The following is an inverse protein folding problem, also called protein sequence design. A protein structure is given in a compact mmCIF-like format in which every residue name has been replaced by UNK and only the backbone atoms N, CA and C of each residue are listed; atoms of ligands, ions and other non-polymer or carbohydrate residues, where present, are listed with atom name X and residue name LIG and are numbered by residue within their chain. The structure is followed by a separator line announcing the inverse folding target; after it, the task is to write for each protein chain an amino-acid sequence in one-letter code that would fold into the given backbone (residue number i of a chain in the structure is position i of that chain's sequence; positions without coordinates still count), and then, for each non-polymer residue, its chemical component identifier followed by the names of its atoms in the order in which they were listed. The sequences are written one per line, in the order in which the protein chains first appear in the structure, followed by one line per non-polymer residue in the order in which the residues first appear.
data_IF_807561182407
#
_entry.id   IF_807561182407
#
_cell.length_a   1.000
_cell.length_b   1.000
_cell.length_c   1.000
_cell.angle_alpha   90.00
_cell.angle_beta   90.00
_cell.angle_gamma   90.00
#
_symmetry.space_group_name_H-M   'P 1'
#
loop_
_entity.id
_entity.type
_entity.pdbx_description
1 polymer ?
#
# COMPACT_ATOMS: atom_id res chain seq x y z
N UNK A 1 -55.49 48.71 20.63
CA UNK A 1 -54.02 48.20 20.18
C UNK A 1 -54.08 48.21 18.18
N UNK A 2 -54.07 48.65 17.73
CA UNK A 2 -52.90 49.72 17.48
C UNK A 2 -52.12 48.68 17.00
N UNK A 3 -51.53 48.76 15.67
CA UNK A 3 -51.91 49.17 14.05
C UNK A 3 -50.85 48.96 13.52
N UNK A 4 -50.79 47.75 12.25
CA UNK A 4 -50.80 48.20 10.94
C UNK A 4 -49.68 48.47 10.21
N UNK A 5 -48.85 47.72 9.66
CA UNK A 5 -48.12 47.56 8.47
C UNK A 5 -48.54 49.62 7.51
N UNK A 6 -47.09 49.64 7.29
CA UNK A 6 -47.02 50.07 5.42
C UNK A 6 -45.29 50.31 5.35
N UNK A 7 -45.08 50.32 3.82
CA UNK A 7 -43.88 49.97 3.26
C UNK A 7 -43.45 52.03 2.86
N UNK A 8 -42.23 51.72 2.21
CA UNK A 8 -41.73 52.56 1.45
C UNK A 8 -40.23 52.37 0.80
N UNK A 9 -40.07 52.27 -0.65
CA UNK A 9 -38.35 53.04 -1.08
C UNK A 9 -38.08 53.90 -1.35
N UNK A 10 -37.21 54.43 -2.29
CA UNK A 10 -35.41 54.76 -2.19
C UNK A 10 -34.86 55.65 -1.98
N UNK A 11 -33.52 56.58 -2.24
CA UNK A 11 -33.28 57.79 -2.36
C UNK A 11 -32.19 57.66 -3.07
N UNK A 12 -31.95 58.11 -3.94
CA UNK A 12 -31.59 58.88 -5.37
C UNK A 12 -30.14 59.66 -4.92
N UNK A 13 -28.47 59.37 -5.28
CA UNK A 13 -27.76 60.07 -6.53
C UNK A 13 -27.24 61.33 -6.16
N UNK A 14 -25.88 61.24 -5.98
CA UNK A 14 -25.14 62.51 -6.71
C UNK A 14 -23.50 62.49 -5.96
N UNK A 15 -22.63 61.57 -7.12
CA UNK A 15 -22.25 62.16 -8.18
C UNK A 15 -20.95 63.16 -7.75
N UNK A 16 -19.49 63.32 -7.52
CA UNK A 16 -18.30 63.84 -8.64
C UNK A 16 -17.14 63.77 -8.34
N UNK A 17 -16.41 63.07 -9.07
CA UNK A 17 -15.02 63.09 -9.48
C UNK A 17 -13.82 63.08 -8.29
N UNK A 18 -12.46 61.90 -9.09
CA UNK A 18 -12.27 62.08 -10.46
C UNK A 18 -10.71 60.83 -9.90
N UNK A 19 -10.44 60.18 -11.36
CA UNK A 19 -9.31 59.99 -11.77
C UNK A 19 -8.32 59.21 -10.86
N UNK A 20 -7.69 57.80 -11.29
CA UNK A 20 -7.63 57.64 -12.71
C UNK A 20 -6.61 55.91 -12.24
N UNK A 21 -6.32 54.76 -13.51
CA UNK A 21 -6.50 54.77 -15.02
C UNK A 21 -6.05 53.60 -15.47
N UNK A 22 -7.22 53.08 -16.43
CA UNK A 22 -6.24 52.19 -17.49
C UNK A 22 -6.44 50.55 -16.93
N UNK A 23 -6.85 49.37 -18.06
CA UNK A 23 -7.24 49.86 -18.96
C UNK A 23 -7.77 48.10 -19.56
N UNK A 24 -8.91 48.20 -20.24
CA UNK A 24 -9.24 47.79 -21.76
C UNK A 24 -9.70 46.29 -21.54
N UNK A 25 -11.24 46.10 -21.28
CA UNK A 25 -11.81 45.24 -22.09
C UNK A 25 -12.81 45.35 -22.97
N UNK A 26 -12.24 44.93 -23.89
CA UNK A 26 -12.97 45.28 -25.41
C UNK A 26 -13.59 43.62 -26.34
N UNK A 27 -14.73 43.94 -26.12
CA UNK A 27 -15.51 42.99 -26.63
C UNK A 27 -15.69 42.99 -28.18
N UNK A 28 -15.29 42.19 -28.86
CA UNK A 28 -15.30 41.85 -30.48
C UNK A 28 -15.88 40.59 -30.96
N UNK A 29 -17.25 40.87 -31.49
CA UNK A 29 -17.94 40.03 -32.36
C UNK A 29 -17.98 40.23 -34.02
N UNK A 30 -17.70 39.13 -34.12
CA UNK A 30 -17.95 38.54 -35.46
C UNK A 30 -17.14 37.82 -36.40
N UNK A 31 -17.88 36.45 -36.81
CA UNK A 31 -17.96 36.27 -38.02
C UNK A 31 -17.65 34.65 -38.22
N UNK A 32 -18.03 33.48 -38.64
CA UNK A 32 -17.55 32.50 -39.40
C UNK A 32 -17.14 32.78 -40.29
N UNK A 33 -15.65 32.15 -40.73
CA UNK A 33 -14.74 32.30 -41.67
C UNK A 33 -14.02 30.93 -41.74
N UNK A 34 -14.19 29.76 -42.32
CA UNK A 34 -14.01 28.51 -42.50
C UNK A 34 -12.15 28.89 -42.58
N UNK A 35 -11.81 28.38 -41.42
CA UNK A 35 -9.86 27.97 -42.10
C UNK A 35 -9.73 26.25 -41.15
N UNK A 36 -9.12 25.41 -41.67
CA UNK A 36 -8.67 24.31 -41.54
C UNK A 36 -7.47 24.73 -40.50
N UNK A 37 -7.19 24.79 -39.13
CA UNK A 37 -6.52 24.66 -38.41
C UNK A 37 -5.71 23.76 -37.91
N UNK A 38 -5.01 23.16 -38.87
CA UNK A 38 -3.48 21.62 -38.53
C UNK A 38 -2.95 22.38 -36.88
N UNK A 39 -3.99 21.62 -35.69
CA UNK A 39 -3.14 21.98 -34.59
C UNK A 39 -1.67 21.42 -34.61
N UNK A 40 -1.03 22.31 -34.73
CA UNK A 40 0.75 21.97 -34.22
C UNK A 40 0.79 21.37 -33.11
N UNK A 41 1.58 20.14 -32.64
CA UNK A 41 1.87 19.89 -31.46
C UNK A 41 2.58 20.48 -30.29
N UNK A 42 3.05 21.89 -31.14
CA UNK A 42 3.89 22.93 -29.93
C UNK A 42 2.74 23.29 -29.09
N UNK A 43 1.62 23.77 -29.36
CA UNK A 43 0.60 24.43 -29.33
C UNK A 43 -0.07 23.46 -27.32
N UNK A 44 0.45 21.84 -28.05
CA UNK A 44 -0.16 20.69 -26.83
C UNK A 44 0.35 20.73 -25.86
N UNK A 45 1.30 21.29 -25.84
CA UNK A 45 3.12 20.56 -24.78
C UNK A 45 2.47 21.62 -23.62
N UNK A 46 1.59 22.80 -23.57
CA UNK A 46 1.34 23.36 -22.19
C UNK A 46 0.52 22.91 -21.60
N UNK A 47 -0.06 21.98 -21.64
CA UNK A 47 -1.29 21.30 -20.59
C UNK A 47 -0.89 20.15 -20.51
N UNK A 48 0.25 19.29 -20.27
CA UNK A 48 0.71 17.97 -19.91
C UNK A 48 1.32 18.31 -18.40
N UNK A 49 0.42 17.20 -17.48
CA UNK A 49 0.44 17.24 -16.50
C UNK A 49 2.14 16.70 -15.71
N UNK A 50 2.86 16.06 -16.84
CA UNK A 50 4.37 15.81 -17.38
C UNK A 50 5.21 15.97 -15.98
N UNK A 51 5.51 17.47 -15.92
CA UNK A 51 6.25 18.71 -14.81
C UNK A 51 5.65 18.17 -13.21
N UNK A 52 4.46 18.00 -13.68
CA UNK A 52 4.08 18.09 -11.74
C UNK A 52 4.06 16.52 -11.22
N UNK A 53 4.10 15.69 -12.15
CA UNK A 53 4.07 14.07 -11.66
C UNK A 53 5.83 13.78 -11.64
N UNK A 54 6.82 14.65 -12.77
CA UNK A 54 8.14 14.39 -12.34
C UNK A 54 8.81 14.85 -11.22
N UNK A 55 7.80 15.99 -10.42
CA UNK A 55 8.00 16.26 -9.23
C UNK A 55 7.70 15.93 -7.73
N UNK A 56 6.96 14.43 -8.16
CA UNK A 56 6.73 13.26 -7.46
C UNK A 56 7.74 12.32 -6.96
N UNK A 57 9.09 12.20 -7.81
CA UNK A 57 10.20 11.52 -7.67
C UNK A 57 11.23 12.55 -7.63
N UNK A 58 11.19 13.46 -6.88
CA UNK A 58 11.92 14.27 -6.57
C UNK A 58 11.71 13.68 -4.64
N UNK A 59 13.28 13.06 -3.82
CA UNK A 59 12.79 12.87 -2.83
C UNK A 59 12.57 13.76 -1.84
N UNK A 60 11.35 13.94 -1.29
CA UNK A 60 10.71 14.99 -0.40
C UNK A 60 11.56 15.12 0.84
N UNK A 61 12.68 15.85 0.75
CA UNK A 61 13.37 16.32 1.76
C UNK A 61 12.94 17.41 2.00
N UNK A 62 12.86 17.57 3.38
CA UNK A 62 12.63 18.97 4.13
C UNK A 62 10.68 19.59 4.09
N UNK A 63 10.17 18.65 4.29
CA UNK A 63 9.01 19.12 5.41
C UNK A 63 9.15 18.77 6.68
N UNK A 64 9.46 19.80 7.84
CA UNK A 64 9.90 19.84 8.95
C UNK A 64 8.71 19.20 10.03
N UNK A 65 8.39 17.77 10.11
CA UNK A 65 7.72 17.72 11.22
C UNK A 65 8.79 17.72 12.62
N UNK A 66 8.30 18.75 12.87
CA UNK A 66 8.76 18.71 14.10
C UNK A 66 7.92 17.14 15.50
N UNK A 67 8.05 16.74 14.94
CA UNK A 67 8.23 15.52 16.31
C UNK A 67 9.73 14.89 16.09
N UNK A 68 9.97 15.08 17.46
CA UNK A 68 11.39 14.56 18.09
C UNK A 68 11.68 13.33 18.09
N UNK A 69 13.19 13.22 17.34
CA UNK A 69 12.83 11.39 17.23
C UNK A 69 12.73 10.74 18.51
N UNK A 70 11.34 9.67 18.41
CA UNK A 70 11.35 8.69 19.86
C UNK A 70 13.06 8.24 19.77
N UNK A 71 13.39 8.02 21.06
CA UNK A 71 14.62 7.67 21.08
C UNK A 71 14.40 5.86 20.34
N UNK A 72 15.69 5.34 19.85
CA UNK A 72 15.57 4.33 19.35
C UNK A 72 15.59 2.70 20.25
N UNK A 73 15.20 3.43 21.69
CA UNK A 73 14.93 2.02 22.13
C UNK A 73 14.02 1.20 22.88
N UNK A 74 12.72 2.05 22.57
CA UNK A 74 11.40 1.57 22.62
C UNK A 74 11.15 0.73 21.87
N UNK A 75 11.45 -0.31 21.45
CA UNK A 75 10.57 -1.76 21.56
C UNK A 75 8.50 -1.25 21.15
N UNK A 76 8.19 -1.43 20.18
CA UNK A 76 6.93 -1.28 19.97
C UNK A 76 6.00 -1.35 21.66
N UNK A 77 5.77 -0.23 22.09
CA UNK A 77 4.77 -0.32 23.50
C UNK A 77 3.88 -1.75 23.58
N UNK A 78 3.44 -2.24 22.80
CA UNK A 78 2.11 -3.35 23.20
C UNK A 78 3.01 -4.76 24.10
N UNK A 79 4.39 -4.64 22.93
CA UNK A 79 5.40 -5.41 23.21
C UNK A 79 6.11 -5.63 24.86
N UNK A 80 6.33 -4.25 25.53
CA UNK A 80 6.20 -4.19 26.54
C UNK A 80 5.58 -4.07 27.97
N UNK A 81 4.12 -4.54 27.46
CA UNK A 81 3.28 -4.06 28.12
C UNK A 81 3.38 -6.19 27.92
N UNK A 82 3.45 -6.70 27.78
CA UNK A 82 3.55 -8.04 27.53
C UNK A 82 4.66 -8.92 28.44
N UNK A 83 5.76 -8.29 28.15
CA UNK A 83 6.98 -8.40 28.92
C UNK A 83 7.08 -8.29 30.57
N UNK A 84 5.92 -7.21 30.96
CA UNK A 84 5.77 -6.25 32.08
C UNK A 84 4.96 -7.38 32.95
N UNK A 85 3.79 -8.21 31.96
CA UNK A 85 2.52 -9.07 32.45
C UNK A 85 3.62 -9.86 32.89
N UNK A 86 4.58 -10.62 32.34
CA UNK A 86 5.10 -11.55 32.50
C UNK A 86 5.78 -11.62 33.75
N UNK A 87 6.49 -10.50 33.65
CA UNK A 87 7.64 -10.21 34.93
C UNK A 87 6.58 -10.05 36.15
N UNK A 88 5.65 -9.17 36.50
CA UNK A 88 4.33 -9.15 37.57
C UNK A 88 4.40 -10.69 37.49
N UNK A 89 3.84 -11.63 37.06
CA UNK A 89 3.25 -12.63 37.18
C UNK A 89 4.32 -13.43 38.11
N UNK A 90 5.58 -13.65 37.09
CA UNK A 90 6.25 -14.59 38.11
C UNK A 90 7.09 -14.04 39.57
N UNK A 91 6.98 -12.78 39.57
CA UNK A 91 7.06 -11.58 40.71
C UNK A 91 6.06 -12.08 41.82
N UNK A 92 4.88 -11.56 41.58
CA UNK A 92 3.63 -12.18 42.26
C UNK A 92 3.58 -13.49 43.05
N UNK A 93 3.46 -14.29 41.71
CA UNK A 93 4.28 -15.72 42.30
C UNK A 93 4.58 -16.19 43.41
N UNK A 94 5.71 -15.84 43.01
CA UNK A 94 7.22 -16.44 43.67
C UNK A 94 6.74 -15.40 45.32
N UNK A 95 6.34 -14.17 45.37
CA UNK A 95 6.46 -13.65 46.50
C UNK A 95 5.26 -13.98 47.42
N UNK A 96 4.08 -15.08 46.81
CA UNK A 96 2.80 -15.49 47.30
C UNK A 96 3.20 -16.65 47.37
N UNK A 97 3.61 -17.79 47.22
CA UNK A 97 4.38 -18.74 47.76
C UNK A 97 5.56 -18.30 48.95
N UNK A 98 5.99 -17.28 49.38
CA UNK A 98 7.20 -16.94 50.31
C UNK A 98 6.35 -16.97 51.57
N UNK A 99 5.29 -15.84 51.12
CA UNK A 99 4.18 -15.17 52.45
C UNK A 99 3.16 -16.35 52.96
N UNK A 100 2.93 -17.72 52.15
CA UNK A 100 2.46 -18.99 52.42
C UNK A 100 3.46 -19.82 53.19
N UNK A 101 4.75 -19.55 52.85
CA UNK A 101 5.81 -20.00 53.55
C UNK A 101 5.60 -19.53 55.02
N UNK A 102 5.94 -18.59 55.03
CA UNK A 102 6.19 -17.57 56.46
C UNK A 102 4.68 -17.79 57.30
N UNK A 103 3.78 -18.15 56.56
CA UNK A 103 2.46 -18.27 57.84
C UNK A 103 2.43 -19.92 58.01
N UNK A 104 2.69 -20.52 57.39
CA UNK A 104 3.25 -21.67 58.01
C UNK A 104 4.23 -22.21 58.97
N UNK A 105 5.52 -21.62 58.91
CA UNK A 105 6.51 -21.58 59.65
C UNK A 105 5.88 -20.78 60.72
N UNK A 106 5.45 -19.99 60.94
CA UNK A 106 4.76 -18.93 61.93
C UNK A 106 3.30 -19.83 62.68
N UNK A 107 2.53 -20.60 61.99
CA UNK A 107 1.45 -21.60 62.84
C UNK A 107 2.35 -22.68 63.38
N UNK A 108 3.59 -23.13 63.18
CA UNK A 108 4.26 -24.20 63.55
C UNK A 108 5.21 -23.53 64.81
N UNK A 109 5.70 -23.01 64.87
CA UNK A 109 6.14 -21.79 65.54
C UNK A 109 5.39 -21.73 66.68
N UNK A 110 3.98 -21.54 66.78
CA UNK A 110 2.91 -21.20 67.49
C UNK A 110 2.46 -22.55 68.26
N UNK A 111 2.23 -23.95 67.43
CA UNK A 111 2.13 -24.93 68.00
C UNK A 111 2.57 -25.39 68.48
N UNK A 112 4.01 -25.04 68.48
CA UNK A 112 5.66 -25.63 69.58
C UNK A 112 5.22 -24.54 70.90
N UNK A 113 4.65 -23.58 70.79
CA UNK A 113 4.70 -22.61 71.71
C UNK A 113 3.42 -23.36 73.11
N UNK A 114 2.43 -23.53 72.22
CA UNK A 114 1.02 -23.85 72.83
C UNK A 114 1.91 -25.42 73.73
N UNK A 115 2.30 -25.81 73.10
CA UNK A 115 2.58 -27.42 73.37
C UNK A 115 3.32 -27.25 74.73
N UNK A 116 4.45 -26.35 74.71
CA UNK A 116 5.34 -26.04 75.72
C UNK A 116 4.80 -25.19 76.68
N UNK A 117 3.68 -24.26 76.48
CA UNK A 117 2.97 -23.61 77.61
C UNK A 117 1.43 -24.58 78.28
N UNK A 118 1.34 -25.63 77.46
CA UNK A 118 0.21 -26.70 78.14
C UNK A 118 1.36 -27.46 79.05
N UNK A 119 2.60 -27.82 78.53
CA UNK A 119 3.80 -28.47 79.53
C UNK A 119 4.07 -27.62 80.44
N UNK A 120 3.95 -26.45 80.43
CA UNK A 120 4.48 -25.60 81.98
C UNK A 120 3.14 -25.59 82.88
N UNK A 121 2.00 -26.17 82.49
CA UNK A 121 1.09 -25.69 83.32
C UNK A 121 0.42 -24.60 83.70
N UNK A 122 0.39 -24.12 85.06
CA UNK A 122 -0.53 -22.72 85.53
C UNK A 122 0.83 -21.34 85.51
N UNK A 123 2.05 -21.74 85.18
CA UNK A 123 2.71 -20.76 84.46
C UNK A 123 2.79 -20.87 83.42
N UNK A 124 2.23 -21.79 82.61
CA UNK A 124 2.09 -21.20 80.85
C UNK A 124 0.96 -20.52 80.48
N UNK A 125 -0.01 -20.16 81.17
CA UNK A 125 -1.50 -19.52 80.80
C UNK A 125 -1.31 -18.79 79.96
N UNK A 126 -0.49 -17.65 80.43
CA UNK A 126 -0.24 -16.29 79.96
C UNK A 126 0.09 -16.66 78.25
N UNK A 127 1.22 -17.21 78.04
CA UNK A 127 1.71 -17.61 77.02
C UNK A 127 1.13 -18.86 75.84
N UNK A 128 0.25 -19.33 76.57
CA UNK A 128 -0.97 -20.09 75.24
C UNK A 128 -1.89 -19.00 74.88
N UNK A 129 -1.89 -18.13 75.76
CA UNK A 129 -2.88 -16.99 74.97
C UNK A 129 -2.21 -16.29 73.90
N UNK A 130 -0.80 -15.89 74.10
CA UNK A 130 -0.62 -15.57 73.05
C UNK A 130 0.15 -16.14 71.96
N UNK A 131 0.21 -17.49 72.02
CA UNK A 131 0.85 -18.51 71.21
C UNK A 131 -0.54 -19.05 70.19
N UNK A 132 -2.20 -18.79 71.10
CA UNK A 132 -3.13 -18.98 70.37
C UNK A 132 -3.18 -17.52 69.06
N UNK A 133 -3.17 -16.24 69.59
CA UNK A 133 -2.73 -15.19 68.99
C UNK A 133 -2.50 -15.41 67.84
N UNK A 134 -0.88 -15.62 67.77
CA UNK A 134 0.15 -16.25 66.56
C UNK A 134 -0.29 -16.92 65.56
N UNK A 135 -0.70 -17.65 66.22
CA UNK A 135 -1.58 -19.11 65.25
C UNK A 135 -2.91 -18.84 64.54
N UNK A 136 -3.70 -17.91 65.10
CA UNK A 136 -4.90 -16.86 64.34
C UNK A 136 -4.57 -15.96 63.54
N UNK A 137 -3.66 -15.32 63.66
CA UNK A 137 -2.65 -14.29 63.04
C UNK A 137 -2.68 -15.08 61.34
N UNK A 138 -1.61 -16.04 61.86
CA UNK A 138 -0.94 -17.04 60.85
C UNK A 138 -1.66 -17.82 59.91
N UNK A 139 -2.97 -18.23 59.70
CA UNK A 139 -4.04 -18.62 59.52
C UNK A 139 -4.75 -17.71 58.59
N UNK A 140 -5.30 -16.13 59.23
CA UNK A 140 -5.20 -15.03 58.56
C UNK A 140 -4.50 -14.96 57.35
N UNK A 141 -2.81 -15.03 57.66
CA UNK A 141 -2.25 -14.52 56.76
C UNK A 141 -2.37 -15.58 55.59
N UNK A 142 -2.08 -16.75 56.25
CA UNK A 142 -2.20 -17.64 54.55
C UNK A 142 -3.63 -17.78 54.23
N UNK A 143 -5.01 -17.40 54.35
CA UNK A 143 -6.16 -17.15 53.90
C UNK A 143 -5.82 -16.09 53.04
N UNK A 144 -5.12 -14.44 53.61
CA UNK A 144 -5.22 -13.62 52.63
C UNK A 144 -4.22 -13.90 51.70
N UNK A 145 -3.22 -15.07 51.53
CA UNK A 145 -2.52 -15.08 50.33
C UNK A 145 -3.31 -15.58 49.74
N UNK A 146 -3.89 -16.63 49.50
CA UNK A 146 -4.46 -17.59 49.09
C UNK A 146 -5.56 -16.75 48.08
N UNK A 147 -6.33 -16.16 48.77
CA UNK A 147 -6.93 -15.03 48.43
C UNK A 147 -6.53 -13.88 47.64
N UNK A 148 -5.19 -13.11 47.58
CA UNK A 148 -4.46 -12.55 46.66
C UNK A 148 -3.88 -13.72 45.11
N UNK A 149 -3.70 -14.60 45.75
CA UNK A 149 -3.49 -15.72 44.47
C UNK A 149 -4.26 -16.09 43.48
N UNK A 150 -5.97 -16.21 44.31
CA UNK A 150 -7.09 -16.19 43.42
C UNK A 150 -7.79 -14.74 42.83
N UNK A 151 -7.12 -13.64 43.32
CA UNK A 151 -7.92 -12.84 42.36
C UNK A 151 -6.47 -12.12 41.46
N UNK A 152 -5.42 -12.20 41.65
CA UNK A 152 -4.51 -11.77 41.18
C UNK A 152 -3.89 -12.86 39.59
N UNK A 153 -3.76 -13.79 39.51
CA UNK A 153 -3.53 -15.11 39.07
C UNK A 153 -4.64 -14.94 37.75
N UNK A 154 -6.06 -14.93 37.56
CA UNK A 154 -6.66 -14.81 36.50
C UNK A 154 -6.63 -13.22 35.62
N UNK A 155 -6.11 -12.25 36.55
CA UNK A 155 -6.09 -10.85 36.19
C UNK A 155 -5.04 -10.89 35.53
N UNK A 156 -3.83 -11.10 36.12
CA UNK A 156 -2.66 -11.48 35.03
C UNK A 156 -2.22 -11.97 33.60
N UNK A 157 -3.11 -13.31 33.76
CA UNK A 157 -3.44 -13.84 32.86
C UNK A 157 -4.06 -13.47 31.42
N UNK A 158 -5.58 -12.91 32.24
CA UNK A 158 -5.88 -11.63 31.15
C UNK A 158 -5.20 -10.61 30.56
N UNK A 159 -4.44 -9.75 31.71
CA UNK A 159 -3.40 -9.04 30.87
C UNK A 159 -2.84 -9.24 29.60
N UNK A 160 -1.78 -10.77 30.28
CA UNK A 160 -0.86 -11.29 29.14
C UNK A 160 -1.75 -11.37 27.53
N UNK A 161 -2.88 -12.08 27.89
CA UNK A 161 -3.35 -12.37 26.43
C UNK A 161 -4.18 -11.32 25.74
N UNK A 162 -4.48 -10.00 26.44
CA UNK A 162 -5.45 -9.01 26.02
C UNK A 162 -3.63 -8.30 25.10
N UNK A 163 -2.09 -8.41 26.10
CA UNK A 163 -0.96 -8.22 25.47
C UNK A 163 -0.69 -8.59 24.16
N UNK A 164 -0.81 -10.06 24.69
CA UNK A 164 -0.54 -10.72 22.93
C UNK A 164 -1.23 -10.28 22.15
N UNK A 165 -2.45 -10.53 22.15
CA UNK A 165 -3.58 -10.03 21.12
C UNK A 165 -3.05 -8.62 20.63
N UNK A 166 -2.94 -7.10 21.56
CA UNK A 166 -2.75 -6.66 20.78
C UNK A 166 -1.43 -6.11 19.97
N UNK A 167 -0.32 -6.89 20.32
CA UNK A 167 0.92 -6.94 19.67
C UNK A 167 0.79 -7.44 18.23
N UNK A 168 -0.45 -8.73 18.54
CA UNK A 168 -0.92 -9.67 16.74
C UNK A 168 -1.29 -8.41 16.16
N UNK A 169 -2.36 -8.05 16.82
CA UNK A 169 -3.53 -7.01 16.08
C UNK A 169 -2.27 -5.51 15.56
N UNK A 170 -2.05 -4.80 16.16
CA UNK A 170 -0.78 -3.46 15.73
C UNK A 170 -0.02 -4.25 14.60
N UNK A 171 0.91 -5.21 15.11
CA UNK A 171 1.78 -6.05 13.65
C UNK A 171 1.14 -6.24 12.87
N UNK A 172 -0.02 -7.10 12.52
CA UNK A 172 -0.84 -7.21 11.17
C UNK A 172 -1.62 -6.07 10.89
N UNK A 173 -1.89 -5.20 11.43
CA UNK A 173 -2.77 -3.59 11.05
C UNK A 173 -1.46 -2.97 10.34
N UNK A 174 -0.30 -3.04 10.87
CA UNK A 174 0.78 -2.31 10.06
C UNK A 174 1.51 -3.17 8.73
N UNK A 175 1.41 -4.34 8.92
CA UNK A 175 1.92 -4.88 7.69
C UNK A 175 0.44 -4.50 6.41
N UNK A 176 -0.72 -5.03 7.15
CA UNK A 176 -1.75 -4.57 5.81
C UNK A 176 -1.48 -2.97 5.12
N UNK A 177 -1.26 -2.31 6.03
CA UNK A 177 -1.22 -0.39 6.03
C UNK A 177 0.01 -0.60 4.99
N UNK A 178 0.89 -1.04 5.10
CA UNK A 178 2.14 -1.34 3.90
C UNK A 178 1.73 -1.93 3.13
N UNK A 179 1.20 -2.94 2.92
CA UNK A 179 0.82 -3.52 1.66
C UNK A 179 -0.10 -2.86 0.88
N UNK A 180 -1.00 -2.12 1.24
CA UNK A 180 -2.00 -0.91 1.03
C UNK A 180 -1.04 0.05 0.41
N UNK A 181 -0.33 0.43 1.11
CA UNK A 181 0.77 1.35 0.56
C UNK A 181 1.22 0.97 -0.67
N UNK A 182 2.44 -0.33 -0.64
CA UNK A 182 2.68 -0.84 -1.82
C UNK A 182 1.89 -1.31 -3.19
N UNK A 183 0.69 -1.58 -3.20
CA UNK A 183 -0.13 -1.91 -4.22
C UNK A 183 -0.92 -0.54 -4.96
N UNK A 184 -0.97 0.28 -3.55
CA UNK A 184 -1.71 1.78 -4.09
C UNK A 184 -0.32 2.93 -5.28
N UNK A 185 0.47 2.79 -4.71
CA UNK A 185 1.82 3.06 -5.31
C UNK A 185 1.86 2.53 -6.64
N UNK A 186 1.91 1.75 -7.15
CA UNK A 186 1.88 0.57 -8.12
C UNK A 186 0.66 1.19 -9.15
N UNK A 187 -0.72 0.95 -8.31
CA UNK A 187 -2.15 1.60 -9.28
C UNK A 187 -1.68 3.14 -9.83
N UNK A 188 -1.37 3.87 -8.58
CA UNK A 188 -0.97 5.87 -9.19
C UNK A 188 0.22 5.54 -10.54
N UNK A 189 1.16 4.77 -10.52
CA UNK A 189 2.12 4.64 -10.99
C UNK A 189 1.57 4.41 -12.49
N UNK A 190 0.65 3.37 -12.13
CA UNK A 190 -0.10 2.72 -13.81
C UNK A 190 -1.47 3.16 -14.61
N UNK A 191 -1.91 4.34 -13.88
CA UNK A 191 -2.66 5.01 -13.94
C UNK A 191 -2.49 5.99 -15.36
N UNK A 192 -1.47 6.85 -15.11
CA UNK A 192 -0.77 7.80 -16.28
C UNK A 192 -0.58 7.27 -17.68
N UNK A 193 -0.52 5.80 -17.21
CA UNK A 193 -0.40 4.62 -19.09
C UNK A 193 -1.46 4.07 -19.70
N UNK A 194 -2.56 4.86 -18.85
CA UNK A 194 -3.87 4.37 -19.78
C UNK A 194 -4.30 5.38 -20.33
N UNK A 195 -3.66 6.83 -20.16
CA UNK A 195 -4.03 7.72 -20.84
C UNK A 195 -3.09 8.46 -21.95
N UNK A 196 -1.60 7.67 -21.84
CA UNK A 196 -0.32 7.80 -22.50
C UNK A 196 -0.59 6.97 -24.04
N UNK A 197 -1.52 5.47 -23.56
CA UNK A 197 -1.33 4.81 -25.01
C UNK A 197 -2.50 5.05 -25.66
N UNK A 198 -3.40 5.57 -25.28
CA UNK A 198 -4.63 6.48 -26.25
C UNK A 198 -4.43 7.48 -26.62
N UNK A 199 -3.40 8.09 -26.19
CA UNK A 199 -3.17 9.57 -26.80
C UNK A 199 -1.91 9.51 -28.20
N UNK A 200 -0.93 8.51 -27.73
CA UNK A 200 -0.50 8.05 -28.69
C UNK A 200 -0.49 7.71 -29.70
N UNK A 201 -1.57 6.39 -29.80
CA UNK A 201 -2.71 6.17 -30.56
C UNK A 201 -3.19 6.82 -32.17
N UNK A 202 -3.63 7.94 -31.27
CA UNK A 202 -4.17 8.84 -32.77
C UNK A 202 -2.70 10.07 -33.01
N UNK A 203 -1.56 9.62 -32.52
CA UNK A 203 -0.49 10.20 -33.24
C UNK A 203 -0.35 10.34 -34.91
N UNK A 204 -0.47 11.08 -35.77
CA UNK A 204 -0.06 11.23 -37.03
C UNK A 204 0.68 9.76 -37.79
N UNK A 205 1.75 9.98 -37.38
CA UNK A 205 2.71 9.18 -37.26
C UNK A 205 2.48 7.61 -37.13
N UNK A 206 1.97 7.20 -36.23
CA UNK A 206 1.45 6.09 -35.80
C UNK A 206 0.32 5.67 -36.85
N UNK A 207 -0.66 6.55 -36.62
CA UNK A 207 -2.18 6.42 -37.81
C UNK A 207 -1.41 6.34 -39.08
N UNK A 208 -0.43 7.02 -39.57
CA UNK A 208 -0.24 6.61 -41.34
C UNK A 208 0.58 5.24 -41.17
N UNK A 209 1.58 4.65 -40.42
CA UNK A 209 2.51 3.75 -40.17
C UNK A 209 1.47 2.55 -40.12
N UNK A 210 0.32 2.30 -39.41
CA UNK A 210 -0.62 1.86 -39.50
C UNK A 210 -1.70 1.25 -40.49
N UNK A 211 -2.00 2.25 -41.31
CA UNK A 211 -2.36 2.52 -42.43
C UNK A 211 -1.88 2.29 -43.82
N UNK A 212 -0.55 2.52 -43.93
CA UNK A 212 0.52 1.62 -44.94
C UNK A 212 0.47 0.66 -44.77
N UNK A 213 0.11 -0.06 -43.48
CA UNK A 213 0.54 -1.36 -43.16
C UNK A 213 1.88 -1.98 -43.47
N UNK A 214 3.26 -1.56 -43.63
CA UNK A 214 4.11 -2.12 -44.69
C UNK A 214 5.57 -1.65 -43.79
N UNK A 215 5.99 -2.57 -42.89
CA UNK A 215 7.02 -2.96 -42.41
C UNK A 215 8.45 -1.93 -42.88
N UNK A 216 9.40 -1.25 -42.83
CA UNK A 216 10.02 -0.37 -43.57
C UNK A 216 10.01 0.38 -44.34
N UNK A 217 8.50 1.14 -44.89
CA UNK A 217 7.87 1.64 -45.30
C UNK A 217 8.19 3.33 -44.82
N UNK A 218 8.19 4.24 -45.64
CA UNK A 218 8.64 5.52 -44.95
C UNK A 218 7.22 6.21 -43.68
N UNK A 219 6.33 5.68 -44.00
CA UNK A 219 5.68 6.15 -42.95
C UNK A 219 5.86 5.10 -41.45
N UNK A 220 6.14 4.01 -41.69
CA UNK A 220 7.06 3.47 -40.55
C UNK A 220 8.30 3.78 -40.01
N UNK A 221 9.43 4.01 -40.49
CA UNK A 221 10.16 5.31 -40.53
C UNK A 221 10.27 6.33 -39.80
N UNK A 222 9.07 7.20 -40.37
CA UNK A 222 8.51 8.39 -39.49
C UNK A 222 8.08 8.40 -38.14
N UNK A 223 6.92 7.18 -38.24
CA UNK A 223 6.88 6.68 -36.90
C UNK A 223 7.87 5.79 -35.99
N UNK A 224 8.85 5.72 -36.11
CA UNK A 224 9.83 4.96 -35.41
C UNK A 224 10.80 6.30 -35.03
N UNK A 225 10.76 7.40 -35.65
CA UNK A 225 11.73 8.57 -35.12
C UNK A 225 10.73 9.12 -34.09
N UNK A 226 9.83 9.51 -34.34
CA UNK A 226 8.20 10.28 -33.51
C UNK A 226 8.68 9.02 -32.28
N UNK A 227 8.74 7.80 -32.29
CA UNK A 227 7.83 7.08 -30.99
C UNK A 227 9.33 7.20 -30.18
N UNK A 228 11.06 7.23 -30.94
CA UNK A 228 11.55 7.24 -30.12
C UNK A 228 12.32 8.94 -29.30
N UNK A 229 11.16 9.80 -29.88
CA UNK A 229 11.40 11.51 -29.05
C UNK A 229 10.38 10.55 -27.51
N UNK A 230 9.07 9.73 -27.89
CA UNK A 230 8.41 9.98 -26.64
C UNK A 230 9.09 8.75 -25.66
N UNK A 231 9.93 7.66 -26.19
CA UNK A 231 10.81 6.67 -25.26
C UNK A 231 11.66 7.61 -24.41
N UNK A 232 12.15 8.69 -24.97
CA UNK A 232 13.66 9.61 -24.10
C UNK A 232 12.85 10.54 -23.29
N UNK A 233 11.71 10.89 -23.42
CA UNK A 233 11.08 11.64 -22.54
C UNK A 233 10.26 10.71 -21.67
N UNK A 234 9.95 9.36 -21.76
CA UNK A 234 9.42 8.58 -20.75
C UNK A 234 9.66 7.11 -20.50
N UNK A 235 11.02 7.56 -19.88
CA UNK A 235 11.83 6.15 -19.71
C UNK A 235 11.56 5.05 -18.64
N UNK A 236 10.24 5.40 -18.27
CA UNK A 236 9.69 3.85 -17.94
C UNK A 236 9.24 2.94 -18.72
N UNK A 237 9.35 3.17 -19.90
CA UNK A 237 9.04 2.12 -21.01
C UNK A 237 10.43 1.65 -21.27
N UNK A 238 10.47 0.39 -21.88
CA UNK A 238 11.41 -0.37 -22.83
C UNK A 238 10.65 0.01 -24.46
N UNK A 239 9.72 -0.38 -24.59
CA UNK A 239 9.78 -0.13 -26.15
C UNK A 239 7.97 0.55 -26.21
N UNK A 240 7.50 0.68 -27.99
CA UNK A 240 6.35 0.77 -27.96
C UNK A 240 6.17 0.00 -29.44
N UNK A 241 5.49 -0.42 -29.62
CA UNK A 241 5.36 -1.56 -30.78
C UNK A 241 3.93 -0.93 -31.45
N UNK A 242 3.76 -0.75 -33.02
CA UNK A 242 2.77 -0.58 -33.88
C UNK A 242 2.30 -1.88 -34.90
N UNK A 243 1.85 -2.26 -34.84
CA UNK A 243 0.89 -3.33 -35.23
C UNK A 243 0.16 -2.98 -36.78
N UNK A 244 0.01 -3.80 -37.68
CA UNK A 244 -1.10 -3.48 -38.80
C UNK A 244 -2.63 -4.57 -37.91
N UNK A 245 -3.36 -4.64 -38.55
CA UNK A 245 -4.50 -6.11 -38.34
C UNK A 245 -4.53 -7.45 -38.09
N UNK A 246 -3.25 -8.01 -38.23
CA UNK A 246 -3.13 -9.37 -38.29
C UNK A 246 -2.11 -9.15 -37.35
N UNK A 247 -1.42 -8.27 -36.72
CA UNK A 247 -0.98 -8.31 -35.78
C UNK A 247 0.98 -8.24 -35.94
N UNK A 248 1.16 -8.21 -37.15
CA UNK A 248 2.28 -8.03 -38.04
C UNK A 248 2.76 -6.78 -37.55
N UNK A 249 4.29 -6.63 -36.12
CA UNK A 249 5.09 -5.52 -36.13
C UNK A 249 5.48 -4.72 -37.13
N UNK A 250 4.89 -3.57 -37.54
CA UNK A 250 5.02 -2.60 -38.52
C UNK A 250 6.24 -1.66 -37.87
N UNK A 251 6.66 -0.91 -36.66
CA UNK A 251 7.63 -0.51 -36.15
C UNK A 251 7.50 -0.37 -34.89
N UNK A 252 8.87 -0.02 -34.35
CA UNK A 252 9.20 0.10 -32.68
C UNK A 252 9.40 1.23 -32.11
N UNK A 253 10.00 1.37 -31.05
CA UNK A 253 10.50 2.75 -30.66
C UNK A 253 11.83 3.05 -30.51
N UNK A 254 12.48 1.61 -30.47
CA UNK A 254 14.07 1.48 -30.29
C UNK A 254 14.40 0.18 -31.16
N UNK A 255 14.15 0.63 -32.37
CA UNK A 255 14.94 -0.68 -32.99
C UNK A 255 16.49 -1.04 -33.36
N UNK A 256 17.26 -0.10 -32.75
CA UNK A 256 18.65 -0.71 -32.33
C UNK A 256 18.48 -1.35 -31.16
N UNK A 257 18.10 -1.51 -30.18
CA UNK A 257 18.30 -2.19 -29.26
C UNK A 257 17.41 -3.38 -28.82
N UNK A 258 15.77 -3.42 -30.16
CA UNK A 258 15.60 -4.71 -30.02
C UNK A 258 15.12 -5.05 -31.96
N UNK A 259 16.40 -5.18 -32.86
CA UNK A 259 16.56 -5.43 -33.99
C UNK A 259 15.38 -6.69 -34.28
N UNK A 260 14.98 -7.40 -33.87
CA UNK A 260 13.86 -8.34 -34.18
C UNK A 260 12.73 -8.48 -33.75
N UNK A 261 12.43 -7.47 -33.24
CA UNK A 261 10.45 -6.78 -33.07
C UNK A 261 9.89 -6.29 -34.53
N UNK A 262 10.84 -5.89 -35.48
CA UNK A 262 9.38 -5.10 -36.55
C UNK A 262 9.89 -6.30 -37.57
N UNK A 263 8.63 -6.93 -37.94
CA UNK A 263 7.96 -7.56 -38.62
C UNK A 263 8.07 -9.32 -37.98
N UNK A 264 7.79 -9.10 -36.34
CA UNK A 264 7.29 -10.45 -35.78
C UNK A 264 5.76 -10.18 -35.78
N UNK A 265 5.06 -11.27 -34.65
CA UNK A 265 3.96 -11.19 -34.78
C UNK A 265 3.51 -11.73 -33.60
N UNK A 266 2.63 -10.68 -33.34
CA UNK A 266 1.85 -10.24 -31.99
C UNK A 266 0.64 -10.81 -31.70
N UNK A 267 -0.16 -11.25 -33.03
CA UNK A 267 -1.32 -12.05 -32.58
C UNK A 267 -1.81 -12.86 -31.96
N UNK A 268 -0.42 -13.69 -31.37
CA UNK A 268 -0.85 -14.28 -30.02
C UNK A 268 -1.04 -14.26 -28.84
N UNK A 269 -0.44 -13.07 -28.56
CA UNK A 269 -0.40 -12.06 -27.56
C UNK A 269 -1.96 -11.41 -26.63
N UNK A 270 -2.56 -11.70 -25.68
CA UNK A 270 -3.70 -11.02 -25.26
C UNK A 270 -3.91 -9.78 -25.04
N UNK A 271 -3.17 -8.40 -25.23
CA UNK A 271 -2.81 -7.07 -25.49
C UNK A 271 -3.27 -6.90 -26.69
N UNK A 272 -2.65 -7.92 -27.88
CA UNK A 272 -3.37 -7.16 -29.27
C UNK A 272 -4.80 -7.55 -29.58
N UNK A 273 -5.05 -9.29 -28.72
CA UNK A 273 -6.46 -9.41 -29.37
C UNK A 273 -7.56 -8.32 -28.59
N UNK A 274 -7.07 -7.99 -27.61
CA UNK A 274 -8.05 -7.32 -26.68
C UNK A 274 -7.98 -5.79 -27.29
N UNK A 275 -7.29 -5.80 -27.29
CA UNK A 275 -7.03 -3.71 -28.56
C UNK A 275 -7.25 -3.79 -29.55
N UNK A 276 -7.38 -5.01 -30.32
CA UNK A 276 -8.44 -5.18 -31.37
C UNK A 276 -9.74 -5.20 -31.34
N UNK A 277 -10.45 -5.54 -30.23
CA UNK A 277 -11.46 -5.71 -29.75
C UNK A 277 -12.00 -4.49 -28.78
N UNK A 278 -11.09 -3.54 -28.72
CA UNK A 278 -12.28 -1.98 -28.41
C UNK A 278 -12.84 -1.41 -29.11
N UNK A 279 -13.70 -1.18 -28.34
CA UNK A 279 -15.04 -0.48 -28.53
C UNK A 279 -15.01 1.50 -29.44
N UNK A 280 -14.00 1.71 -28.64
CA UNK A 280 -13.68 3.17 -29.39
C UNK A 280 -12.25 3.70 -29.04
N UNK A 281 -11.55 4.88 -29.24
CA UNK A 281 -10.41 5.59 -28.93
C UNK A 281 -10.11 5.76 -27.33
N UNK A 282 -11.56 5.91 -26.85
CA UNK A 282 -11.24 6.08 -25.56
C UNK A 282 -10.91 4.89 -24.63
N UNK A 283 -10.99 3.78 -25.09
CA UNK A 283 -10.66 1.89 -24.55
C UNK A 283 -9.44 2.33 -24.73
N UNK A 284 -8.89 1.32 -23.84
CA UNK A 284 -7.85 1.03 -23.70
C UNK A 284 -7.77 -0.68 -22.86
N UNK A 285 -6.66 -1.38 -23.08
CA UNK A 285 -6.65 -2.71 -21.80
C UNK A 285 -5.14 -2.55 -22.11
N UNK A 286 -5.10 -3.66 -20.61
CA UNK A 286 -3.93 -3.71 -19.55
C UNK A 286 -3.72 -5.53 -19.38
N UNK A 287 -2.41 -5.76 -19.88
CA UNK A 287 -2.10 -7.09 -20.04
C UNK A 287 -1.42 -7.44 -18.73
N UNK A 288 -2.14 -8.04 -18.02
CA UNK A 288 -1.19 -8.66 -16.64
C UNK A 288 0.05 -9.17 -16.68
N UNK A 289 1.14 -9.15 -15.75
CA UNK A 289 2.50 -8.85 -15.40
C UNK A 289 3.27 -10.20 -16.20
N UNK A 290 3.69 -10.30 -17.50
CA UNK A 290 4.45 -11.05 -17.95
C UNK A 290 5.57 -10.91 -18.24
N UNK A 291 6.07 -12.05 -18.98
CA UNK A 291 7.90 -12.26 -20.12
C UNK A 291 7.37 -11.95 -21.21
N UNK A 292 7.88 -11.12 -21.77
CA UNK A 292 8.14 -10.54 -22.81
C UNK A 292 9.62 -11.18 -23.42
N UNK A 293 9.55 -12.26 -23.99
CA UNK A 293 10.55 -12.68 -25.01
C UNK A 293 11.54 -11.93 -26.28
N UNK A 294 10.74 -10.80 -26.69
CA UNK A 294 10.89 -9.91 -27.74
C UNK A 294 11.85 -8.87 -26.73
N UNK A 295 11.41 -8.52 -25.83
CA UNK A 295 12.26 -7.45 -24.99
C UNK A 295 13.48 -8.18 -24.05
N UNK A 296 13.34 -9.74 -23.95
CA UNK A 296 14.12 -10.07 -22.62
C UNK A 296 13.48 -9.52 -21.55
N UNK A 297 12.23 -9.06 -20.58
CA UNK A 297 12.36 -8.41 -19.36
C UNK A 297 10.78 -8.73 -19.17
N UNK A 298 10.44 -8.48 -17.84
CA UNK A 298 8.99 -8.70 -17.30
C UNK A 298 8.34 -7.28 -17.66
N UNK A 299 7.23 -7.73 -18.04
CA UNK A 299 6.25 -5.91 -18.65
C UNK A 299 4.46 -5.89 -17.81
N UNK A 300 4.60 -5.30 -17.47
CA UNK A 300 3.14 -4.37 -17.83
C UNK A 300 2.68 -4.05 -19.69
N UNK A 301 2.26 -4.68 -19.74
CA UNK A 301 1.36 -4.39 -21.14
C UNK A 301 0.04 -3.59 -21.78
N UNK A 302 0.54 -2.05 -21.86
CA UNK A 302 -0.88 -1.20 -22.25
C UNK A 302 -0.73 -1.18 -23.87
N UNK A 303 -2.26 -1.11 -24.25
CA UNK A 303 -2.75 -1.26 -25.43
C UNK A 303 -3.83 -0.53 -25.58
N UNK A 304 -4.17 -0.24 -26.89
CA UNK A 304 -5.11 0.17 -27.58
C UNK A 304 -5.21 -0.06 -28.99
N UNK A 305 -6.65 -0.02 -29.91
CA UNK A 305 -6.32 0.27 -31.36
C UNK A 305 -6.24 1.72 -31.83
N UNK A 306 -5.37 1.26 -32.96
CA UNK A 306 -4.93 2.59 -33.88
C UNK A 306 -6.13 2.61 -34.84
N UNK A 307 -7.03 3.75 -35.04
CA UNK A 307 -8.11 3.95 -35.82
C UNK A 307 -7.75 4.90 -36.74
N UNK A 308 -8.48 4.47 -37.94
CA UNK A 308 -8.15 5.45 -39.00
C UNK A 308 -8.29 6.67 -39.00
N UNK A 309 -7.81 7.91 -39.12
CA UNK A 309 -7.87 8.92 -38.90
C UNK A 309 -7.09 9.86 -37.36
N UNK A 310 -6.98 8.66 -36.78
CA UNK A 310 -6.98 9.04 -35.00
C UNK A 310 -8.25 9.16 -34.45
N UNK A 311 -9.33 8.81 -35.53
CA UNK A 311 -10.51 9.61 -34.85
C UNK A 311 -11.45 8.05 -34.17
N UNK A 312 -11.99 8.98 -32.66
CA UNK A 312 -12.49 7.82 -32.05
C UNK A 312 -12.83 6.89 -32.31
N UNK A 313 -14.42 7.03 -33.12
CA UNK A 313 -15.11 5.70 -33.79
C UNK A 313 -14.76 5.94 -35.17
N UNK A 314 -13.10 5.44 -35.65
CA UNK A 314 -13.06 5.10 -36.50
C UNK A 314 -12.56 3.80 -36.80
N UNK A 315 -12.10 2.99 -38.25
CA UNK A 315 -12.27 1.83 -38.49
C UNK A 315 -10.53 1.80 -37.66
N UNK A 316 -10.60 0.15 -36.78
CA UNK A 316 -9.38 -0.27 -36.51
C UNK A 316 -8.68 -0.54 -37.82
N UNK A 317 -7.45 0.09 -37.90
CA UNK A 317 -6.36 -0.14 -38.87
C UNK A 317 -4.90 -1.27 -37.83
N UNK A 318 -4.91 -1.43 -36.79
CA UNK A 318 -3.95 -1.69 -36.39
C UNK A 318 -3.32 -1.81 -34.66
N UNK A 319 -2.73 -1.71 -33.96
CA UNK A 319 -2.81 -1.41 -32.66
C UNK A 319 -1.53 -0.70 -32.51
N UNK A 320 -1.66 -0.50 -30.92
CA UNK A 320 -0.16 0.16 -30.40
C UNK A 320 -0.37 -0.22 -29.39
N UNK A 321 1.13 -0.91 -28.78
CA UNK A 321 1.24 -1.69 -27.72
C UNK A 321 2.43 -0.48 -27.29
N UNK A 322 2.77 -0.67 -25.91
CA UNK A 322 3.47 0.27 -25.22
C UNK A 322 3.74 -1.13 -23.41
N UNK A 323 5.25 -1.26 -23.48
CA UNK A 323 5.90 -2.10 -22.86
C UNK A 323 6.26 -1.51 -21.33
N UNK A 324 5.76 -1.33 -20.37
CA UNK A 324 6.11 -0.73 -19.43
C UNK A 324 7.00 -1.57 -18.66
N UNK A 325 8.44 -1.63 -18.41
CA UNK A 325 9.55 -1.46 -17.26
C UNK A 325 9.33 -2.12 -16.12
N UNK A 326 8.58 -3.50 -15.89
CA UNK A 326 7.95 -3.52 -14.35
C UNK A 326 9.11 -4.04 -13.67
N UNK A 327 9.89 -4.19 -13.62
CA UNK A 327 11.15 -4.77 -12.34
C UNK A 327 11.64 -3.84 -11.59
N UNK A 328 12.39 -2.75 -12.40
CA UNK A 328 12.61 -1.34 -11.87
C UNK A 328 11.57 -0.56 -11.15
N UNK A 329 10.30 -0.83 -11.58
CA UNK A 329 9.53 0.27 -10.83
C UNK A 329 8.79 -0.83 -9.63
N UNK A 330 8.35 -1.57 -9.86
CA UNK A 330 8.28 -2.52 -8.06
C UNK A 330 9.26 -2.77 -7.39
N UNK A 331 10.65 -2.87 -7.81
CA UNK A 331 11.76 -2.77 -6.79
C UNK A 331 11.98 -1.67 -6.09
N UNK A 332 11.62 -0.42 -6.61
CA UNK A 332 11.65 0.77 -6.18
C UNK A 332 10.72 1.19 -4.99
N UNK A 333 9.33 0.31 -5.27
CA UNK A 333 7.98 0.77 -4.31
C UNK A 333 8.35 -0.18 -3.05
N UNK A 334 9.00 -1.45 -3.61
CA UNK A 334 9.07 -2.58 -2.33
C UNK A 334 10.21 -2.31 -1.39
N UNK A 335 11.40 -1.65 -2.18
CA UNK A 335 12.35 -0.87 -1.24
C UNK A 335 12.21 0.25 -0.64
N UNK A 336 11.13 0.79 -0.96
CA UNK A 336 10.68 2.03 -0.53
C UNK A 336 9.93 2.20 0.52
N UNK A 337 9.60 0.46 1.02
CA UNK A 337 8.74 0.89 2.41
C UNK A 337 9.59 0.91 3.41
N UNK A 338 8.85 1.42 4.36
CA UNK A 338 9.64 1.97 5.34
C UNK A 338 9.60 0.79 6.76
N UNK A 339 10.19 -0.11 6.30
CA UNK A 339 10.33 -1.41 7.02
C UNK A 339 11.89 -0.50 7.91
N UNK A 340 11.85 -0.83 9.19
CA UNK A 340 13.13 -1.30 10.25
C UNK A 340 14.47 -2.19 9.61
N UNK A 341 15.57 -1.97 9.78
CA UNK A 341 16.52 -2.97 9.04
C UNK A 341 16.19 -4.19 9.81
N UNK A 342 15.78 -4.54 10.77
CA UNK A 342 15.61 -5.71 11.45
C UNK A 342 14.23 -6.79 10.81
N UNK A 343 13.07 -5.14 10.96
CA UNK A 343 11.88 -6.01 9.76
C UNK A 343 12.12 -6.32 8.68
N UNK A 344 12.96 -5.64 8.00
CA UNK A 344 13.11 -5.92 6.60
C UNK A 344 13.49 -6.88 6.53
N UNK A 345 14.49 -7.29 7.62
CA UNK A 345 15.22 -8.76 7.01
C UNK A 345 14.47 -9.87 7.65
N UNK A 346 13.22 -9.73 8.23
CA UNK A 346 12.16 -10.95 8.83
C UNK A 346 10.90 -10.47 7.84
N UNK A 347 10.94 -10.07 7.10
CA UNK A 347 9.80 -9.45 6.28
C UNK A 347 9.80 -9.88 4.48
N UNK A 348 9.20 -9.99 3.79
CA UNK A 348 9.18 -10.30 2.64
C UNK A 348 7.31 -9.55 1.91
N UNK A 349 8.21 -8.73 1.09
CA UNK A 349 7.22 -7.74 0.94
C UNK A 349 6.70 -7.97 -0.92
N UNK A 350 5.48 -8.54 -1.32
CA UNK A 350 5.36 -9.06 -1.85
C UNK A 350 3.92 -8.24 -3.30
N UNK A 351 4.15 -8.10 -4.48
CA UNK A 351 2.84 -7.80 -4.86
C UNK A 351 2.23 -8.95 -6.04
N UNK A 352 1.01 -9.14 -5.79
CA UNK A 352 0.10 -10.78 -6.46
C UNK A 352 -0.58 -10.08 -7.65
N UNK A 353 -0.94 -11.10 -8.23
CA UNK A 353 -1.75 -10.79 -9.70
C UNK A 353 -3.51 -11.38 -8.83
N UNK A 354 -4.17 -11.05 -9.55
CA UNK A 354 -5.85 -11.62 -8.92
C UNK A 354 -5.77 -12.76 -8.66
N UNK A 355 -4.95 -13.89 -9.17
CA UNK A 355 -5.05 -14.95 -8.96
C UNK A 355 -3.83 -15.57 -7.92
N UNK A 356 -3.36 -14.23 -7.28
CA UNK A 356 -2.21 -14.79 -6.17
C UNK A 356 -0.62 -15.32 -6.25
N UNK A 357 -0.76 -15.31 -7.82
CA UNK A 357 0.65 -15.01 -8.23
C UNK A 357 1.66 -14.03 -8.28
N UNK A 358 2.78 -14.15 -7.75
CA UNK A 358 3.59 -13.26 -7.25
C UNK A 358 4.29 -12.64 -8.23
N UNK A 359 4.02 -11.15 -8.47
CA UNK A 359 4.05 -10.39 -9.84
C UNK A 359 5.68 -9.88 -9.32
N UNK A 360 5.88 -9.65 -7.94
CA UNK A 360 6.82 -8.85 -7.84
C UNK A 360 7.47 -9.31 -6.48
N UNK A 361 8.52 -9.29 -6.17
CA UNK A 361 8.91 -9.94 -4.57
C UNK A 361 10.49 -9.16 -4.18
N UNK A 362 10.15 -8.60 -2.90
CA UNK A 362 11.06 -7.89 -1.91
C UNK A 362 12.72 -8.30 -2.22
N UNK A 363 12.82 -9.76 -2.57
CA UNK A 363 13.84 -10.58 -2.51
C UNK A 363 14.19 -11.44 -3.95
N UNK A 364 13.41 -10.79 -4.77
CA UNK A 364 13.34 -11.41 -6.29
C UNK A 364 13.17 -12.76 -6.14
N UNK A 365 12.66 -13.51 -5.68
CA UNK A 365 12.39 -15.19 -5.21
C UNK A 365 11.17 -15.52 -6.08
N UNK A 366 10.29 -16.66 -6.80
CA UNK A 366 9.73 -16.42 -7.06
C UNK A 366 8.85 -15.93 -7.94
N UNK A 367 9.68 -14.80 -8.65
CA UNK A 367 8.63 -13.87 -9.26
C UNK A 367 7.81 -14.78 -10.56
N UNK A 368 6.79 -14.36 -11.02
CA UNK A 368 5.89 -15.14 -12.15
C UNK A 368 6.03 -16.84 -12.38
N UNK A 369 6.68 -17.29 -10.56
CA UNK A 369 6.48 -18.90 -10.85
C UNK A 369 5.68 -19.08 -9.40
N UNK A 370 5.79 -18.47 -8.23
CA UNK A 370 5.55 -18.56 -6.93
C UNK A 370 4.02 -18.59 -7.11
N UNK A 371 3.47 -18.57 -6.16
CA UNK A 371 1.67 -18.28 -6.18
C UNK A 371 1.74 -18.24 -4.22
N UNK A 372 0.85 -17.78 -3.80
CA UNK A 372 0.59 -17.27 -2.49
C UNK A 372 -1.32 -17.32 -2.10
N UNK A 373 -1.43 -18.54 -1.53
CA UNK A 373 -2.84 -18.30 -1.27
C UNK A 373 -3.30 -17.51 -0.27
N UNK A 374 -3.69 -15.79 -0.29
CA UNK A 374 -4.11 -15.62 0.47
C UNK A 374 -5.54 -15.84 1.25
N UNK A 375 -5.29 -15.42 2.94
CA UNK A 375 -6.77 -16.51 3.51
C UNK A 375 -7.50 -14.79 3.60
N UNK A 376 -8.18 -14.36 2.58
CA UNK A 376 -8.93 -12.89 3.04
C UNK A 376 -10.08 -13.25 3.81
N UNK A 377 -10.92 -13.92 4.09
CA UNK A 377 -12.13 -13.88 4.26
C UNK A 377 -13.11 -13.12 3.68
N UNK A 378 -13.00 -12.87 2.40
CA UNK A 378 -13.83 -11.51 1.59
C UNK A 378 -13.38 -10.46 1.81
N UNK A 379 -12.07 -10.00 2.65
CA UNK A 379 -11.82 -8.91 3.12
C UNK A 379 -11.00 -8.27 2.01
N UNK A 380 -10.85 -7.04 1.48
CA UNK A 380 -10.09 -6.42 0.93
C UNK A 380 -8.66 -6.22 1.57
N UNK A 381 -8.39 -6.20 2.79
CA UNK A 381 -7.38 -5.75 3.48
C UNK A 381 -7.47 -6.27 4.60
N UNK A 382 -6.82 -6.95 5.40
CA UNK A 382 -6.82 -7.49 6.47
C UNK A 382 -5.29 -8.14 6.89
N UNK A 383 -5.46 -9.16 7.97
CA UNK A 383 -3.96 -9.33 8.26
C UNK A 383 -4.45 -11.21 8.71
N UNK A 384 -3.49 -11.96 9.05
CA UNK A 384 -3.92 -13.32 9.63
C UNK A 384 -2.60 -13.78 9.86
N UNK A 385 -2.03 -14.74 11.01
CA UNK A 385 -1.06 -15.63 11.55
C UNK A 385 -1.12 -16.51 10.51
N UNK A 386 -0.12 -17.33 10.15
CA UNK A 386 0.07 -18.98 9.30
C UNK A 386 0.53 -19.95 9.92
N UNK A 387 0.98 -19.49 11.10
CA UNK A 387 1.91 -20.50 11.78
C UNK A 387 3.39 -19.92 11.41
N UNK A 388 3.72 -19.75 10.42
CA UNK A 388 5.57 -19.39 10.05
C UNK A 388 5.49 -17.55 11.10
N UNK A 389 4.29 -16.93 10.62
CA UNK A 389 4.18 -15.66 11.15
C UNK A 389 3.03 -14.36 11.12
N UNK A 390 3.09 -13.73 10.64
CA UNK A 390 2.12 -12.62 10.39
C UNK A 390 2.40 -12.39 8.38
N UNK A 391 0.96 -12.51 8.17
CA UNK A 391 0.68 -11.75 6.75
C UNK A 391 0.06 -10.85 6.87
N UNK A 392 0.09 -9.76 6.39
CA UNK A 392 -0.45 -8.51 5.85
C UNK A 392 -0.47 -8.30 4.77
N UNK A 393 -2.26 -8.27 4.16
CA UNK A 393 -2.67 -7.80 2.92
C UNK A 393 -3.47 -6.86 2.30
N UNK A 394 -3.24 -6.31 1.33
CA UNK A 394 -4.42 -5.43 0.87
C UNK A 394 -4.29 -5.27 -0.65
N UNK A 395 -5.72 -5.60 -0.99
CA UNK A 395 -6.37 -5.21 -2.21
C UNK A 395 -6.30 -4.33 -3.42
N UNK A 396 -5.89 -4.14 -4.22
CA UNK A 396 -5.85 -2.26 -5.14
C UNK A 396 -7.22 -1.79 -5.01
N UNK A 397 -7.00 -0.66 -4.53
CA UNK A 397 -8.21 0.39 -4.34
C UNK A 397 -8.81 0.82 -5.72
N UNK A 398 -7.86 0.47 -7.21
CA UNK A 398 -7.61 1.27 -7.95
C UNK A 398 -7.55 2.75 -8.27
N UNK A 399 -6.88 3.26 -8.37
CA UNK A 399 -6.51 5.07 -8.71
C UNK A 399 -7.59 5.64 -10.02
N UNK A 400 -8.33 7.06 -9.96
CA UNK A 400 -9.44 7.23 -10.60
C UNK A 400 -9.85 7.06 -11.36
N UNK A 401 -10.06 6.67 -13.26
CA UNK A 401 -10.48 5.54 -13.56
C UNK A 401 -9.69 3.95 -14.19
N UNK A 402 -8.65 4.35 -13.52
CA UNK A 402 -8.20 2.69 -13.48
C UNK A 402 -8.60 1.90 -12.33
N UNK A 403 -9.11 1.37 -12.35
CA UNK A 403 -9.74 0.31 -11.18
C UNK A 403 -8.87 -0.87 -10.95
N UNK A 404 -7.63 -0.72 -11.37
CA UNK A 404 -6.52 -1.85 -10.92
C UNK A 404 -7.10 -3.44 -12.00
N UNK A 405 -6.39 -4.27 -12.12
CA UNK A 405 -6.61 -5.38 -12.34
C UNK A 405 -6.80 -6.70 -10.97
N UNK A 406 -6.79 -6.03 -9.46
CA UNK A 406 -7.55 -6.99 -8.83
C UNK A 406 -5.78 -7.31 -8.15
N UNK A 407 -5.09 -6.76 -8.49
CA UNK A 407 -3.96 -7.06 -7.58
C UNK A 407 -3.95 -7.06 -6.09
N UNK A 408 -2.90 -7.46 -5.84
CA UNK A 408 -2.69 -7.39 -4.10
C UNK A 408 -1.51 -7.20 -3.36
N UNK A 409 -0.94 -6.31 -2.67
CA UNK A 409 -0.33 -6.09 -1.93
C UNK A 409 0.01 -7.39 -0.88
N UNK A 410 1.18 -7.84 -0.52
CA UNK A 410 1.33 -8.36 0.17
C UNK A 410 2.79 -8.88 1.47
N UNK A 411 2.54 -8.02 2.74
CA UNK A 411 3.74 -8.66 3.44
C UNK A 411 4.10 -10.06 4.44
N UNK A 412 5.12 -10.99 4.28
CA UNK A 412 4.56 -11.76 5.41
C UNK A 412 5.82 -12.08 6.28
N UNK A 413 5.51 -11.70 7.07
CA UNK A 413 6.56 -10.76 8.76
C UNK A 413 6.78 -12.97 9.30
N UNK A 414 7.92 -13.22 9.02
CA UNK A 414 8.67 -14.11 9.96
C UNK A 414 8.52 -14.15 11.03
N UNK A 415 7.91 -14.84 12.44
CA UNK A 415 8.25 -14.97 13.40
C UNK A 415 9.87 -14.66 13.88
N UNK A 416 10.26 -14.32 14.99
CA UNK A 416 11.54 -14.00 15.39
C UNK A 416 11.63 -16.02 16.16
N UNK A 417 12.70 -16.23 15.21
CA UNK A 417 13.08 -17.93 15.85
C UNK A 417 13.22 -17.63 17.50
N UNK A 418 12.56 -17.98 18.43
CA UNK A 418 12.77 -18.23 20.03
C UNK A 418 12.03 -18.16 20.22
N UNK A 419 10.53 -17.98 20.63
CA UNK A 419 10.15 -18.15 21.90
C UNK A 419 8.88 -19.06 22.04
N UNK A 420 8.62 -20.71 21.40
CA UNK A 420 7.90 -20.91 21.86
C UNK A 420 7.45 -21.25 23.64
N UNK A 421 6.53 -20.93 24.07
CA UNK A 421 6.10 -21.36 25.12
C UNK A 421 6.23 -22.66 25.51
N UNK A 422 7.01 -23.15 25.96
CA UNK A 422 6.39 -24.74 26.27
C UNK A 422 5.64 -24.95 27.62
#
# INVERSE_FOLDING_TARGET
MSSTLAAAKPTSAKVSRAASSSSSTVTARRRLGRSRSTVTMHDCIGYSSASKVMRMFTPMSHAALNGRPLPADNPLVPERVVALAERVEAQSSSRLRDLDTIARMTRMLALNALVEAARAGEAGRGFAVVASEVKDIAERAAGISEQLSAELGPTVAELHELGTRLVSQVRGQRLADLALNAVELIDRNLYERTCDVRWWATDAAVVAAADESHPGGPAAAEAIRRLAVILRNYTVYLDLWITDRSGRVLANAAPGRYPRVVGSDASGSSWFRDAMATADGDSYVVEDVTVSAALDATVATYATAVRRGGETTGEVIGTLGVFFDWEPQTRAVLDGLRLAPDERATTRALLLDATGRVIAASDGAGVLTERLELRTGGAGSGSYDDGAGTVGFARTPGYETYEGLGWYGALCQRSPAGRHPA
#
